data_IF_369729694142
#
_entry.id   IF_369729694142
#
_cell.length_a   1.000
_cell.length_b   1.000
_cell.length_c   1.000
_cell.angle_alpha   90.00
_cell.angle_beta   90.00
_cell.angle_gamma   90.00
#
_symmetry.space_group_name_H-M   'P 1'
#
loop_
_entity.id
_entity.type
_entity.pdbx_description
1 polymer ?
#
# COMPACT_ATOMS: atom_id res chain seq x y z
N UNK A 1 4.05 8.10 -3.97
CA UNK A 1 5.07 8.05 -3.05
C UNK A 1 6.05 9.12 -2.49
N UNK A 2 6.35 10.45 -3.35
CA UNK A 2 7.14 11.64 -2.71
C UNK A 2 5.99 12.13 -1.37
N UNK A 3 4.57 12.23 -1.71
CA UNK A 3 3.95 13.51 -0.89
C UNK A 3 3.61 11.87 0.38
N UNK A 4 4.07 11.01 0.45
CA UNK A 4 4.01 9.85 1.64
C UNK A 4 5.43 9.98 2.60
N UNK A 5 6.53 10.38 1.56
CA UNK A 5 8.31 10.59 1.90
C UNK A 5 8.21 11.73 2.53
N UNK A 6 6.99 12.78 2.13
CA UNK A 6 7.38 14.23 2.69
C UNK A 6 6.33 14.06 4.37
N UNK A 7 5.67 13.12 4.59
CA UNK A 7 4.62 13.03 5.71
C UNK A 7 3.52 13.85 4.96
N UNK A 8 2.73 14.42 3.79
CA UNK A 8 1.89 15.27 3.38
C UNK A 8 0.74 14.36 3.42
N UNK A 9 0.60 12.94 3.24
CA UNK A 9 -0.20 11.78 3.47
C UNK A 9 0.04 11.28 4.57
N UNK A 10 -0.86 10.64 5.61
CA UNK A 10 -0.57 9.90 6.46
C UNK A 10 -1.30 8.18 5.93
N UNK A 11 -1.89 7.95 4.70
CA UNK A 11 -2.62 6.64 4.52
C UNK A 11 -2.16 6.58 2.74
N UNK A 12 -2.53 5.60 2.31
CA UNK A 12 -2.86 5.14 1.04
C UNK A 12 -3.98 3.97 1.46
N UNK A 13 -5.15 4.12 0.30
CA UNK A 13 -6.71 3.54 0.37
C UNK A 13 -6.70 2.99 -0.97
N UNK A 14 -6.46 1.62 -1.27
CA UNK A 14 -7.16 1.60 -2.49
C UNK A 14 -7.82 0.30 -2.48
N UNK A 15 -8.93 -0.24 -3.40
CA UNK A 15 -9.91 -1.18 -4.01
C UNK A 15 -8.85 -2.42 -4.23
N UNK A 16 -7.64 -2.53 -4.60
CA UNK A 16 -7.04 -3.79 -5.13
C UNK A 16 -5.61 -3.76 -5.49
N UNK A 17 -4.84 -5.01 -4.94
CA UNK A 17 -3.48 -4.69 -4.91
C UNK A 17 -3.01 -4.50 -6.09
N UNK A 18 -3.54 -4.97 -7.40
CA UNK A 18 -3.36 -4.38 -8.44
C UNK A 18 -2.61 -2.89 -9.09
N UNK A 19 -4.26 -2.13 -8.20
CA UNK A 19 -4.09 -0.73 -8.75
C UNK A 19 -2.75 -0.21 -7.84
N UNK A 20 -2.31 -0.76 -6.73
CA UNK A 20 -1.07 -0.45 -6.27
C UNK A 20 0.32 -0.60 -7.44
N UNK A 21 0.56 -2.11 -7.70
CA UNK A 21 1.23 -2.62 -8.74
C UNK A 21 0.49 -4.13 -8.92
N UNK A 22 0.32 -4.37 -10.33
CA UNK A 22 0.06 -6.16 -10.91
C UNK A 22 0.86 -6.90 -10.55
N UNK A 23 2.51 -6.75 -10.26
CA UNK A 23 3.87 -7.26 -10.01
C UNK A 23 3.94 -7.45 -8.29
N UNK A 24 3.75 -8.85 -7.87
CA UNK A 24 4.39 -9.15 -6.50
C UNK A 24 5.00 -8.54 -5.72
N UNK A 25 5.98 -8.99 -5.84
CA UNK A 25 7.24 -7.98 -6.04
C UNK A 25 7.19 -6.82 -6.11
N UNK A 26 7.03 -6.06 -6.52
CA UNK A 26 6.81 -4.33 -6.65
C UNK A 26 6.06 -4.09 -5.30
N UNK A 27 4.68 -4.76 -5.32
CA UNK A 27 3.83 -4.89 -4.48
C UNK A 27 4.07 -4.50 -3.09
N UNK A 28 5.40 -5.48 -2.82
CA UNK A 28 5.74 -5.67 -1.51
C UNK A 28 6.83 -4.87 -0.98
N UNK A 29 7.54 -4.25 -2.45
CA UNK A 29 8.09 -3.08 -1.87
C UNK A 29 7.60 -1.50 -1.80
N UNK A 30 6.95 -1.81 -2.55
CA UNK A 30 5.85 -0.56 -2.27
C UNK A 30 5.55 -0.29 -0.68
N UNK A 31 4.67 -1.48 0.19
CA UNK A 31 4.56 -1.17 1.48
C UNK A 31 5.33 -0.86 1.94
N UNK A 32 6.16 -1.81 1.76
CA UNK A 32 7.37 -1.43 2.66
C UNK A 32 7.81 -0.24 2.87
N UNK A 33 8.00 0.88 1.51
CA UNK A 33 8.40 2.48 1.22
C UNK A 33 7.57 3.01 2.00
N UNK A 34 6.07 2.30 1.95
CA UNK A 34 4.88 3.23 2.73
C UNK A 34 4.66 3.20 4.64
N UNK A 35 5.55 2.15 4.71
CA UNK A 35 5.46 1.63 6.39
C UNK A 35 6.78 2.32 6.77
N UNK A 36 7.93 2.70 6.29
CA UNK A 36 9.16 3.07 6.32
C UNK A 36 9.12 4.86 6.43
N UNK A 37 7.97 5.31 5.63
CA UNK A 37 7.58 6.57 5.88
C UNK A 37 6.80 7.31 7.29
N UNK A 38 6.94 5.64 7.79
CA UNK A 38 5.37 6.18 9.17
C UNK A 38 3.79 5.95 8.16
N UNK A 39 3.68 5.44 7.36
CA UNK A 39 2.60 5.88 6.63
C UNK A 39 1.59 4.67 6.36
N UNK A 40 -0.18 4.14 6.48
CA UNK A 40 -0.39 3.22 6.23
C UNK A 40 -1.14 2.77 5.22
N UNK A 41 -0.89 1.73 4.77
CA UNK A 41 -1.18 0.64 3.41
C UNK A 41 -2.34 0.03 3.98
N UNK A 42 -4.09 -0.02 3.39
CA UNK A 42 -4.97 -0.15 3.22
C UNK A 42 -5.04 -0.78 1.93
N UNK A 43 -5.69 -2.36 1.52
CA UNK A 43 -6.32 -2.81 0.68
C UNK A 43 -7.94 -3.27 1.00
N UNK A 44 -8.93 -2.93 0.32
CA UNK A 44 -10.39 -3.19 0.72
C UNK A 44 -10.39 -4.47 0.50
N UNK A 45 -10.01 -4.93 -0.56
CA UNK A 45 -10.37 -6.73 -1.28
C UNK A 45 -9.24 -7.48 -0.63
N UNK A 46 -8.45 -7.19 0.98
CA UNK A 46 -7.33 -8.00 1.49
C UNK A 46 -8.25 -9.60 1.68
N UNK A 47 -9.62 -9.21 1.63
CA UNK A 47 -10.34 -10.19 2.93
C UNK A 47 -10.97 -11.41 1.01
N UNK A 48 -10.14 -11.88 0.62
CA UNK A 48 -10.68 -13.44 -0.23
C UNK A 48 -10.20 -14.67 0.33
N UNK A 49 -9.82 -14.80 1.56
CA UNK A 49 -9.40 -15.96 2.49
C UNK A 49 -10.03 -16.17 3.78
N UNK A 50 -11.08 -15.48 4.54
CA UNK A 50 -11.53 -15.87 5.49
C UNK A 50 -12.19 -17.65 5.98
N UNK A 51 -11.69 -18.22 6.13
CA UNK A 51 -12.20 -19.37 6.40
C UNK A 51 -13.48 -19.26 7.34
#
# INVERSE_FOLDING_TARGET
>A
MKRITNGEVGAVVTAWRSMISPLVGEYDEIARQIEKAGGFLYVLDSDQNRP
#
